data_IF_247362344695
#
_entry.id   IF_247362344695
#
_cell.length_a   1.000
_cell.length_b   1.000
_cell.length_c   1.000
_cell.angle_alpha   90.00
_cell.angle_beta   90.00
_cell.angle_gamma   90.00
#
_symmetry.space_group_name_H-M   'P 1'
#
loop_
_entity.id
_entity.type
_entity.pdbx_description
1 polymer ?
#
# COMPACT_ATOMS: atom_id res chain seq x y z
N UNK A 1 30.87 19.36 -2.68
CA UNK A 1 29.75 18.29 -3.00
C UNK A 1 29.98 17.68 -4.63
N UNK A 2 30.30 16.45 -4.01
CA UNK A 2 30.19 16.16 -5.58
C UNK A 2 28.87 15.60 -6.45
N UNK A 3 29.41 15.38 -7.41
CA UNK A 3 28.04 15.06 -8.70
C UNK A 3 27.26 14.01 -7.82
N UNK A 4 27.95 12.69 -7.40
CA UNK A 4 27.05 11.65 -6.74
C UNK A 4 26.63 11.90 -5.72
N UNK A 5 26.77 13.50 -4.86
CA UNK A 5 25.97 13.07 -3.39
C UNK A 5 24.73 13.98 -4.32
N UNK A 6 24.70 15.31 -5.04
CA UNK A 6 23.33 15.83 -5.61
C UNK A 6 22.46 14.14 -6.20
N UNK A 7 22.96 13.69 -6.84
CA UNK A 7 22.19 12.66 -7.46
C UNK A 7 21.75 11.47 -6.49
N UNK A 8 22.15 11.30 -5.41
CA UNK A 8 21.58 10.21 -4.57
C UNK A 8 20.62 10.71 -3.47
N UNK A 9 20.70 12.68 -3.27
CA UNK A 9 19.75 13.25 -2.37
C UNK A 9 18.81 13.37 -3.24
N UNK A 10 19.03 13.68 -4.64
CA UNK A 10 17.37 13.74 -5.73
C UNK A 10 16.29 12.47 -6.37
N UNK A 11 17.14 11.15 -6.06
CA UNK A 11 16.48 10.15 -6.22
C UNK A 11 15.97 10.16 -5.08
N UNK A 12 16.63 10.34 -3.42
CA UNK A 12 15.92 9.90 -2.38
C UNK A 12 14.62 10.73 -2.19
N UNK A 13 14.15 12.20 -2.93
CA UNK A 13 13.01 13.09 -2.15
C UNK A 13 11.98 13.08 -3.50
N UNK A 14 12.11 12.63 -4.81
CA UNK A 14 11.42 13.00 -5.65
C UNK A 14 10.59 11.37 -6.12
N UNK A 15 11.83 9.98 -5.82
CA UNK A 15 11.10 8.70 -5.91
C UNK A 15 10.33 8.62 -4.86
N UNK A 16 10.01 9.46 -3.65
CA UNK A 16 9.74 8.74 -2.25
C UNK A 16 7.84 9.47 -2.04
N UNK A 17 7.05 9.85 -2.91
CA UNK A 17 5.57 9.56 -3.16
C UNK A 17 4.72 9.38 -4.29
N UNK A 18 4.96 9.94 -4.90
CA UNK A 18 4.09 10.04 -6.49
C UNK A 18 5.01 8.86 -7.93
N UNK A 19 6.37 8.36 -7.19
CA UNK A 19 6.82 7.67 -8.16
C UNK A 19 6.81 5.92 -7.70
N UNK A 20 6.10 6.35 -6.63
CA UNK A 20 6.22 4.72 -6.51
C UNK A 20 4.65 4.24 -6.26
N UNK A 21 3.99 4.80 -6.52
CA UNK A 21 2.54 4.04 -6.94
C UNK A 21 2.21 3.69 -8.63
N UNK A 22 2.96 4.70 -9.12
CA UNK A 22 3.11 5.14 -11.02
C UNK A 22 4.09 3.56 -11.01
N UNK A 23 5.36 3.07 -10.12
CA UNK A 23 6.32 1.84 -10.57
C UNK A 23 5.27 0.83 -9.71
N UNK A 24 4.97 0.84 -9.25
CA UNK A 24 4.22 -0.08 -8.28
C UNK A 24 2.68 -1.24 -9.49
N UNK A 25 1.81 0.16 -9.76
CA UNK A 25 1.48 -0.27 -10.91
C UNK A 25 1.52 -0.82 -12.19
N UNK A 26 2.83 -0.21 -12.66
CA UNK A 26 3.58 -1.05 -13.88
C UNK A 26 4.18 -2.44 -13.64
N UNK A 27 4.85 -2.39 -12.31
CA UNK A 27 5.25 -3.64 -12.54
C UNK A 27 4.51 -4.99 -11.96
N UNK A 28 2.79 -4.41 -11.79
CA UNK A 28 1.36 -5.39 -11.02
C UNK A 28 0.76 -5.70 -12.33
N UNK A 29 0.93 -4.64 -13.42
CA UNK A 29 0.69 -4.85 -14.95
C UNK A 29 1.17 -5.56 -15.21
N UNK A 30 2.82 -5.41 -15.74
CA UNK A 30 3.98 -6.75 -16.26
C UNK A 30 3.66 -8.04 -15.73
N UNK A 31 3.30 -7.91 -14.26
CA UNK A 31 3.36 -9.69 -13.86
C UNK A 31 1.89 -9.96 -14.06
N UNK A 32 1.05 -9.42 -14.56
CA UNK A 32 -0.27 -9.75 -14.91
C UNK A 32 -0.21 -10.41 -16.14
N UNK A 33 -0.07 -9.40 -17.11
CA UNK A 33 0.66 -9.83 -18.31
C UNK A 33 1.26 -10.74 -18.70
N UNK A 34 2.36 -11.47 -17.81
CA UNK A 34 3.55 -12.54 -17.72
C UNK A 34 2.83 -13.48 -17.19
N UNK A 35 2.11 -13.56 -16.53
CA UNK A 35 1.03 -14.46 -15.82
C UNK A 35 0.10 -15.43 -17.07
N UNK A 36 -0.55 -14.07 -17.40
CA UNK A 36 -1.69 -14.46 -18.88
C UNK A 36 -0.81 -14.92 -19.74
N UNK A 37 0.87 -14.41 -19.97
CA UNK A 37 1.80 -15.52 -21.28
C UNK A 37 1.82 -16.47 -20.61
N UNK A 38 2.30 -16.74 -19.60
CA UNK A 38 3.25 -18.12 -19.04
C UNK A 38 2.18 -18.90 -18.88
N UNK A 39 0.50 -18.86 -18.37
CA UNK A 39 -0.42 -19.56 -18.19
C UNK A 39 -0.99 -19.93 -19.38
N UNK A 40 -0.99 -18.96 -20.78
CA UNK A 40 -1.27 -19.81 -21.90
C UNK A 40 -0.10 -20.14 -23.06
N UNK A 41 1.20 -20.29 -22.65
CA UNK A 41 2.03 -20.62 -22.89
C UNK A 41 2.10 -21.96 -23.33
N UNK A 42 2.82 -22.95 -24.19
CA UNK A 42 2.72 -24.07 -24.59
C UNK A 42 4.24 -25.00 -24.33
N UNK A 43 4.90 -24.05 -23.50
CA UNK A 43 6.15 -24.71 -23.47
C UNK A 43 6.57 -24.32 -21.97
N UNK A 44 6.35 -25.60 -21.02
CA UNK A 44 6.31 -25.47 -19.51
C UNK A 44 7.50 -26.23 -18.91
N UNK A 45 8.20 -27.56 -19.93
CA UNK A 45 8.95 -28.47 -20.29
C UNK A 45 9.16 -28.91 -21.83
N UNK A 46 10.25 -28.85 -21.66
CA UNK A 46 10.77 -29.33 -23.54
C UNK A 46 11.93 -30.23 -23.24
N UNK A 47 11.67 -31.07 -23.88
CA UNK A 47 12.74 -32.10 -24.16
C UNK A 47 13.34 -32.28 -25.71
N UNK A 48 13.48 -32.81 -26.45
CA UNK A 48 14.23 -33.16 -27.95
C UNK A 48 13.04 -33.88 -28.69
N UNK A 49 12.33 -34.48 -27.94
CA UNK A 49 11.26 -35.51 -28.12
C UNK A 49 9.88 -35.20 -28.07
N UNK A 50 9.51 -34.09 -26.79
CA UNK A 50 8.60 -33.73 -26.86
C UNK A 50 8.30 -32.47 -25.63
N UNK A 51 7.39 -31.37 -25.69
CA UNK A 51 6.63 -30.55 -24.81
C UNK A 51 5.65 -30.87 -24.12
N UNK A 52 5.72 -30.46 -23.18
CA UNK A 52 4.74 -30.21 -21.84
C UNK A 52 4.14 -29.03 -21.80
N UNK A 53 3.04 -28.65 -22.06
CA UNK A 53 2.13 -27.73 -21.34
C UNK A 53 1.39 -28.27 -20.12
N UNK A 54 0.75 -26.70 -19.59
CA UNK A 54 0.03 -27.13 -18.32
C UNK A 54 -1.39 -28.14 -18.08
N UNK A 55 -1.85 -28.20 -19.86
CA UNK A 55 -2.80 -28.59 -20.28
C UNK A 55 -3.07 -30.41 -20.92
N UNK A 56 -1.37 -30.12 -21.64
CA UNK A 56 -1.50 -31.42 -22.78
C UNK A 56 0.21 -31.58 -22.37
N UNK A 57 0.18 -32.50 -23.47
CA UNK A 57 1.56 -33.37 -24.06
C UNK A 57 1.69 -33.16 -25.25
N UNK A 58 2.20 -32.75 -25.75
CA UNK A 58 2.76 -33.08 -27.12
C UNK A 58 3.95 -33.53 -27.59
N UNK A 59 4.12 -34.71 -28.50
CA UNK A 59 5.02 -35.93 -28.71
C UNK A 59 5.00 -35.58 -30.17
N UNK A 60 6.67 -35.33 -30.55
CA UNK A 60 6.74 -35.19 -31.73
C UNK A 60 7.17 -37.02 -32.49
N UNK A 61 6.30 -37.44 -33.08
CA UNK A 61 6.60 -38.73 -33.58
C UNK A 61 7.96 -38.64 -34.06
N UNK A 62 8.75 -40.45 -33.94
CA UNK A 62 10.30 -40.18 -34.63
C UNK A 62 9.99 -40.29 -35.62
N UNK A 63 9.53 -41.03 -36.47
CA UNK A 63 9.21 -41.86 -37.89
C UNK A 63 7.78 -41.28 -39.42
N UNK A 64 8.03 -39.45 -38.82
CA UNK A 64 7.02 -39.10 -40.15
C UNK A 64 8.13 -37.64 -40.46
N UNK A 65 8.20 -37.63 -41.46
CA UNK A 65 8.50 -36.59 -41.95
C UNK A 65 7.53 -35.30 -42.21
N UNK A 66 7.45 -34.02 -41.49
CA UNK A 66 6.57 -32.98 -41.10
C UNK A 66 6.41 -32.94 -39.78
N UNK A 67 6.28 -31.66 -39.58
CA UNK A 67 5.78 -30.89 -38.66
C UNK A 67 4.36 -31.60 -37.78
N UNK A 68 4.03 -31.99 -37.71
CA UNK A 68 2.40 -32.86 -36.80
C UNK A 68 2.98 -32.68 -35.44
N UNK A 69 2.50 -32.36 -34.72
CA UNK A 69 2.54 -32.11 -33.26
C UNK A 69 1.81 -32.86 -32.63
N UNK A 70 1.32 -34.19 -32.44
CA UNK A 70 0.63 -35.31 -31.50
C UNK A 70 0.14 -34.53 -30.24
N UNK A 71 -0.75 -34.24 -29.79
CA UNK A 71 -1.26 -33.34 -28.59
C UNK A 71 -2.46 -34.45 -27.30
N UNK A 72 -2.45 -34.63 -26.63
CA UNK A 72 -2.83 -35.57 -25.97
C UNK A 72 -3.45 -34.83 -24.54
N UNK A 73 -4.68 -34.84 -23.76
CA UNK A 73 -5.42 -34.28 -22.74
C UNK A 73 -4.66 -34.96 -21.72
N UNK A 74 -3.56 -34.22 -20.54
CA UNK A 74 -2.83 -34.81 -19.40
C UNK A 74 -3.37 -35.20 -17.83
N UNK A 75 -3.68 -36.30 -17.56
CA UNK A 75 -4.99 -36.46 -16.44
C UNK A 75 -4.09 -36.98 -15.50
N UNK A 76 -3.37 -36.01 -14.83
CA UNK A 76 -2.68 -36.13 -13.47
C UNK A 76 -2.88 -35.36 -12.39
N UNK A 77 -3.35 -35.61 -11.10
CA UNK A 77 -4.13 -35.00 -9.98
C UNK A 77 -2.72 -33.78 -10.01
N UNK A 78 -1.73 -34.42 -9.71
CA UNK A 78 -0.58 -32.84 -9.46
C UNK A 78 -0.55 -31.70 -10.28
N UNK A 79 -0.15 -32.12 -12.02
CA UNK A 79 -0.41 -30.89 -12.65
C UNK A 79 -2.12 -30.38 -12.82
N UNK A 80 -3.02 -30.84 -12.42
CA UNK A 80 -4.46 -30.72 -12.06
C UNK A 80 -4.24 -29.67 -11.08
N UNK A 81 -3.45 -29.86 -9.63
CA UNK A 81 -3.55 -28.75 -8.85
C UNK A 81 -2.55 -27.70 -9.25
N UNK A 82 -1.62 -27.94 -10.08
CA UNK A 82 -0.98 -26.92 -10.53
C UNK A 82 -1.62 -25.83 -11.38
N UNK A 83 -2.61 -26.09 -11.75
CA UNK A 83 -3.45 -25.22 -13.33
C UNK A 83 -4.42 -24.77 -12.44
N UNK A 84 -4.72 -25.45 -10.93
CA UNK A 84 -5.59 -24.56 -10.10
C UNK A 84 -5.48 -23.71 -9.56
N UNK A 85 -4.26 -23.66 -9.09
CA UNK A 85 -3.12 -22.94 -8.67
C UNK A 85 -3.02 -21.38 -9.19
N UNK A 86 -2.87 -21.89 -10.64
CA UNK A 86 -2.45 -20.82 -11.60
C UNK A 86 -4.00 -20.14 -12.00
N UNK A 87 -5.12 -21.03 -12.10
CA UNK A 87 -6.70 -19.77 -12.42
C UNK A 87 -6.77 -19.18 -11.11
N UNK A 88 -6.59 -19.69 -9.63
CA UNK A 88 -6.85 -18.96 -8.91
C UNK A 88 -6.09 -17.75 -8.25
N UNK A 89 -4.52 -17.91 -9.25
CA UNK A 89 -3.24 -16.79 -9.04
C UNK A 89 -3.99 -15.90 -9.91
N UNK A 90 -4.88 -16.19 -11.16
CA UNK A 90 -5.17 -15.23 -12.24
C UNK A 90 -6.13 -14.25 -11.86
N UNK A 91 -7.21 -15.03 -11.14
CA UNK A 91 -8.08 -13.86 -10.57
C UNK A 91 -7.71 -13.50 -9.19
N UNK A 92 -7.17 -13.62 -8.18
CA UNK A 92 -6.07 -13.15 -7.31
C UNK A 92 -5.45 -11.60 -8.20
N UNK A 93 -4.96 -12.07 -8.99
CA UNK A 93 -4.13 -10.91 -9.60
C UNK A 93 -4.57 -9.86 -10.29
N UNK A 94 -5.89 -10.05 -10.70
CA UNK A 94 -6.88 -9.03 -11.93
C UNK A 94 -7.63 -8.84 -10.24
N UNK A 95 -8.21 -9.30 -9.27
CA UNK A 95 -8.94 -8.50 -8.19
C UNK A 95 -7.39 -7.37 -7.30
N UNK A 96 -6.57 -7.99 -7.17
CA UNK A 96 -5.14 -7.02 -7.14
C UNK A 96 -5.09 -5.76 -7.59
N UNK A 97 -5.00 -6.00 -9.36
CA UNK A 97 -4.90 -4.54 -10.03
C UNK A 97 -5.88 -4.08 -10.11
N UNK A 98 -7.01 -5.00 -9.89
CA UNK A 98 -8.44 -3.58 -9.52
C UNK A 98 -8.57 -2.64 -8.27
N UNK A 99 -8.28 -3.73 -7.15
CA UNK A 99 -7.84 -2.56 -6.02
C UNK A 99 -6.52 -1.37 -6.01
N UNK A 100 -5.70 -1.86 -6.82
CA UNK A 100 -4.85 -0.43 -7.02
C UNK A 100 -5.30 0.80 -7.95
N UNK A 101 -6.07 0.46 -8.68
CA UNK A 101 -7.12 0.75 -9.98
C UNK A 101 -8.04 2.05 -8.95
N UNK A 102 -8.45 1.44 -7.67
CA UNK A 102 -9.74 1.74 -7.15
C UNK A 102 -8.94 2.77 -5.77
N UNK A 103 -7.93 2.35 -5.47
CA UNK A 103 -7.05 2.97 -4.71
C UNK A 103 -6.39 4.16 -5.26
N UNK A 104 -6.08 4.24 -5.96
CA UNK A 104 -5.66 5.26 -7.04
C UNK A 104 -6.40 6.47 -7.20
N UNK A 105 -7.46 6.02 -7.59
CA UNK A 105 -8.71 7.06 -8.37
C UNK A 105 -9.49 7.60 -6.84
N UNK A 106 -9.12 6.87 -5.34
CA UNK A 106 -9.67 7.39 -4.44
C UNK A 106 -8.57 8.19 -3.32
N UNK A 107 -8.12 8.61 -4.23
CA UNK A 107 -6.68 9.64 -3.59
C UNK A 107 -7.41 10.71 -2.38
N UNK A 108 -8.14 10.50 -2.14
CA UNK A 108 -9.13 12.08 -1.60
C UNK A 108 -10.36 11.84 -0.08
N UNK A 109 -9.60 10.33 0.60
CA UNK A 109 -10.37 9.73 1.59
C UNK A 109 -9.86 9.22 2.94
N UNK A 110 -10.11 9.63 4.18
CA UNK A 110 -9.36 9.52 5.25
C UNK A 110 -9.60 8.07 5.81
N UNK A 111 -9.54 6.99 4.98
CA UNK A 111 -9.32 5.55 4.59
C UNK A 111 -8.57 4.90 4.76
N UNK A 112 -7.59 5.47 4.00
CA UNK A 112 -6.27 4.93 4.01
C UNK A 112 -5.16 4.05 4.25
N UNK A 113 -5.06 4.04 5.44
CA UNK A 113 -4.90 2.73 6.71
C UNK A 113 -4.92 1.42 6.25
N UNK A 114 -6.33 1.61 6.10
CA UNK A 114 -7.24 0.12 6.24
C UNK A 114 -7.25 -1.02 5.01
N UNK A 115 -7.13 0.02 3.68
CA UNK A 115 -6.94 0.00 1.88
C UNK A 115 -5.98 -0.51 2.11
N UNK A 116 -4.79 -0.10 2.62
CA UNK A 116 -3.16 -0.38 2.47
C UNK A 116 -3.28 -1.74 2.98
N UNK A 117 -3.53 -2.45 4.18
CA UNK A 117 -3.43 -3.36 4.74
C UNK A 117 -3.75 -4.93 3.88
N UNK A 118 -4.89 -4.19 3.55
CA UNK A 118 -5.53 -5.37 2.51
C UNK A 118 -5.55 -5.82 1.45
N UNK A 119 -4.44 -4.55 0.57
CA UNK A 119 -3.43 -4.17 -0.43
C UNK A 119 -2.75 -5.36 -0.57
N UNK A 120 -1.46 -4.89 0.56
CA UNK A 120 -0.25 -5.42 0.92
C UNK A 120 -0.50 -7.31 0.90
N UNK A 121 -1.51 -7.84 1.97
CA UNK A 121 -2.12 -8.90 2.33
C UNK A 121 -2.67 -9.94 0.79
N UNK A 122 -3.28 -8.85 -0.17
CA UNK A 122 -3.72 -9.51 -1.26
C UNK A 122 -2.74 -9.63 -2.35
N UNK A 123 -2.06 -8.82 -2.49
CA UNK A 123 -0.63 -9.07 -3.20
C UNK A 123 0.45 -10.25 -2.90
N UNK A 124 1.03 -9.95 -1.31
CA UNK A 124 1.63 -11.61 -0.55
C UNK A 124 0.89 -12.89 -1.37
N UNK A 125 -0.29 -12.75 -1.30
CA UNK A 125 -1.39 -13.80 -1.51
C UNK A 125 -1.51 -14.31 -2.69
N UNK A 126 -1.31 -13.77 -3.60
CA UNK A 126 -1.25 -13.52 -5.15
C UNK A 126 0.26 -13.99 -5.46
N UNK A 127 1.15 -13.23 -5.18
CA UNK A 127 2.26 -14.13 -5.56
C UNK A 127 2.44 -15.58 -4.95
N UNK A 128 2.14 -15.91 -3.74
CA UNK A 128 2.37 -17.24 -2.86
C UNK A 128 1.45 -18.22 -3.18
N UNK A 129 0.37 -17.85 -4.36
CA UNK A 129 -0.46 -18.84 -5.09
C UNK A 129 0.13 -19.13 -6.47
N UNK A 130 0.98 -17.91 -7.13
CA UNK A 130 1.78 -18.04 -8.51
C UNK A 130 3.23 -19.14 -8.23
N UNK A 131 3.76 -18.60 -7.11
CA UNK A 131 4.83 -19.47 -6.34
C UNK A 131 4.57 -20.99 -5.93
N UNK A 132 3.88 -21.14 -5.24
CA UNK A 132 3.50 -22.43 -4.98
C UNK A 132 2.59 -23.05 -6.14
N UNK A 133 2.14 -22.83 -7.09
CA UNK A 133 2.05 -23.63 -8.56
C UNK A 133 3.23 -24.12 -9.33
N UNK A 134 4.08 -22.98 -8.85
CA UNK A 134 5.54 -23.09 -10.12
C UNK A 134 6.21 -24.04 -8.93
N UNK A 135 6.25 -23.98 -7.79
CA UNK A 135 6.71 -24.72 -6.92
C UNK A 135 6.20 -26.41 -7.38
N UNK A 136 5.21 -26.26 -7.31
CA UNK A 136 4.24 -28.09 -7.65
C UNK A 136 4.85 -28.25 -9.15
N UNK A 137 4.84 -27.76 -9.70
CA UNK A 137 5.51 -28.12 -11.32
C UNK A 137 6.68 -28.55 -11.17
N UNK A 138 7.69 -27.82 -10.65
CA UNK A 138 8.79 -28.18 -10.54
C UNK A 138 9.30 -29.47 -9.49
N UNK A 139 8.67 -29.69 -8.24
CA UNK A 139 8.87 -30.94 -7.63
C UNK A 139 8.46 -32.24 -8.77
N UNK A 140 7.25 -31.80 -9.21
CA UNK A 140 6.42 -33.15 -10.55
C UNK A 140 7.56 -33.47 -11.42
N UNK A 141 8.18 -32.13 -11.58
CA UNK A 141 8.97 -32.31 -13.12
C UNK A 141 10.38 -33.00 -12.38
N UNK A 142 10.90 -32.25 -11.13
CA UNK A 142 12.08 -33.08 -10.92
C UNK A 142 12.25 -34.57 -10.08
N UNK A 143 10.85 -34.83 -9.80
CA UNK A 143 10.59 -36.33 -9.65
C UNK A 143 10.74 -37.24 -10.84
N UNK A 144 10.13 -37.09 -11.84
CA UNK A 144 9.76 -37.45 -13.00
C UNK A 144 11.03 -37.51 -14.23
N UNK A 145 11.69 -36.26 -14.09
CA UNK A 145 12.39 -36.20 -15.65
C UNK A 145 13.87 -35.85 -15.45
N UNK A 146 14.04 -35.81 -13.96
CA UNK A 146 15.51 -35.72 -13.71
C UNK A 146 16.27 -36.83 -14.36
N UNK A 147 16.11 -37.64 -14.79
CA UNK A 147 17.46 -38.52 -16.02
C UNK A 147 17.05 -38.70 -17.14
N UNK A 148 16.11 -37.61 -17.70
CA UNK A 148 15.99 -37.36 -19.02
C UNK A 148 16.05 -36.51 -19.37
N UNK A 149 16.74 -35.90 -20.41
CA UNK A 149 17.21 -34.42 -21.17
C UNK A 149 16.32 -33.58 -21.41
N UNK A 150 15.38 -33.40 -20.27
CA UNK A 150 14.56 -32.40 -20.29
C UNK A 150 14.53 -30.83 -19.80
N UNK A 151 14.65 -30.04 -19.85
CA UNK A 151 14.52 -28.67 -19.64
C UNK A 151 13.21 -28.05 -18.93
N UNK A 152 13.93 -26.83 -18.54
CA UNK A 152 12.73 -26.08 -17.76
C UNK A 152 12.08 -25.35 -19.10
N UNK A 153 10.95 -25.03 -19.73
CA UNK A 153 10.33 -24.21 -20.93
C UNK A 153 10.24 -23.05 -20.37
N UNK A 154 9.79 -21.65 -21.61
CA UNK A 154 10.00 -20.43 -21.08
C UNK A 154 8.56 -20.29 -20.61
N UNK A 155 7.82 -21.24 -20.85
CA UNK A 155 6.42 -20.71 -19.71
C UNK A 155 6.75 -20.83 -18.20
N UNK A 156 7.58 -21.53 -17.79
CA UNK A 156 7.48 -21.93 -16.54
C UNK A 156 8.32 -20.42 -16.15
N UNK A 157 9.53 -20.31 -17.05
CA UNK A 157 10.43 -18.92 -16.83
C UNK A 157 9.87 -17.60 -16.29
N UNK A 158 8.74 -18.05 -17.21
CA UNK A 158 7.65 -16.11 -17.34
C UNK A 158 6.72 -16.19 -16.29
N UNK A 159 6.42 -17.24 -15.43
CA UNK A 159 5.50 -17.43 -14.57
C UNK A 159 6.17 -17.23 -13.52
N UNK A 160 7.28 -17.46 -12.83
CA UNK A 160 9.06 -17.57 -11.95
C UNK A 160 8.89 -15.97 -12.12
N UNK A 161 9.14 -15.12 -13.19
CA UNK A 161 9.28 -13.57 -13.11
C UNK A 161 7.81 -13.33 -12.63
N UNK A 162 6.67 -13.11 -13.49
CA UNK A 162 5.37 -12.72 -12.88
C UNK A 162 5.13 -12.95 -11.33
N UNK A 163 6.00 -14.42 -10.22
CA UNK A 163 5.37 -14.44 -9.18
C UNK A 163 6.81 -13.31 -8.39
N UNK A 164 7.80 -13.14 -8.93
CA UNK A 164 8.68 -11.95 -8.31
C UNK A 164 8.40 -11.13 -8.37
N UNK A 165 7.33 -10.73 -9.66
CA UNK A 165 7.24 -8.73 -9.46
C UNK A 165 6.09 -8.58 -8.51
N UNK A 166 4.87 -9.80 -8.30
CA UNK A 166 3.67 -9.42 -7.20
C UNK A 166 4.97 -9.22 -6.03
N UNK A 167 5.69 -10.64 -5.51
CA UNK A 167 6.81 -10.35 -4.39
C UNK A 167 7.51 -9.43 -4.11
N UNK A 168 8.02 -8.40 -5.30
CA UNK A 168 8.33 -7.20 -5.60
C UNK A 168 8.04 -6.27 -4.97
N UNK A 169 6.45 -6.07 -5.41
CA UNK A 169 5.55 -4.63 -5.12
C UNK A 169 5.53 -5.08 -3.65
N UNK A 170 5.50 -6.28 -3.16
CA UNK A 170 4.68 -6.30 -1.74
C UNK A 170 6.13 -6.01 -0.71
N UNK A 171 7.23 -6.21 -1.35
CA UNK A 171 8.69 -5.74 -0.82
C UNK A 171 8.51 -4.08 -0.78
N UNK A 172 7.67 -4.03 -1.78
CA UNK A 172 8.05 -2.14 -1.95
C UNK A 172 6.80 -1.41 -1.32
N UNK A 173 6.04 -2.29 -0.90
CA UNK A 173 4.88 -1.82 0.17
C UNK A 173 5.11 -1.49 1.56
N UNK A 174 5.41 -2.39 1.82
CA UNK A 174 5.94 -2.90 2.86
C UNK A 174 7.45 -1.86 3.86
N UNK A 175 8.36 -1.80 2.99
CA UNK A 175 9.34 -0.94 3.11
C UNK A 175 8.93 0.69 2.98
N UNK A 176 8.77 0.79 1.95
CA UNK A 176 7.56 2.32 2.05
C UNK A 176 6.67 2.27 2.81
N UNK A 177 5.96 1.20 3.76
CA UNK A 177 4.94 1.15 4.69
C UNK A 177 5.50 1.14 6.33
N UNK A 178 6.47 0.68 6.51
CA UNK A 178 7.59 1.26 7.41
C UNK A 178 7.77 2.89 8.02
N UNK A 179 8.05 3.12 6.75
CA UNK A 179 8.42 5.07 6.94
C UNK A 179 7.31 5.89 7.28
N UNK A 180 5.97 5.60 6.91
CA UNK A 180 5.14 6.53 7.55
C UNK A 180 4.26 6.24 8.92
N UNK A 181 5.05 5.95 9.88
CA UNK A 181 4.90 5.64 11.31
C UNK A 181 5.08 6.63 12.08
N UNK A 182 6.23 7.94 11.52
CA UNK A 182 6.71 8.76 12.26
C UNK A 182 6.81 10.32 11.92
N UNK A 183 5.58 10.87 11.62
CA UNK A 183 5.57 12.03 11.62
C UNK A 183 3.89 12.33 12.03
N UNK A 184 3.55 12.49 13.23
CA UNK A 184 2.62 13.26 14.24
C UNK A 184 3.02 14.49 14.08
N UNK A 185 2.76 15.36 12.81
CA UNK A 185 2.91 16.65 12.48
C UNK A 185 3.23 17.03 13.97
N UNK A 186 4.95 17.85 14.42
CA UNK A 186 5.49 18.68 15.32
C UNK A 186 3.93 19.64 15.41
N UNK A 187 3.84 19.54 17.21
CA UNK A 187 2.66 20.85 17.27
C UNK A 187 2.91 21.92 16.94
N UNK A 188 2.47 22.29 15.75
CA UNK A 188 2.75 23.97 15.33
C UNK A 188 3.46 24.59 16.15
N UNK A 189 4.35 25.00 16.23
CA UNK A 189 5.09 26.23 17.03
C UNK A 189 3.74 27.46 16.65
N UNK A 190 3.19 28.62 17.50
CA UNK A 190 2.88 29.76 16.98
C UNK A 190 3.27 30.36 16.51
N UNK A 191 3.24 30.81 14.97
CA UNK A 191 3.69 31.59 14.23
C UNK A 191 3.58 33.34 14.49
N UNK A 192 4.37 33.93 15.03
CA UNK A 192 3.63 35.54 15.22
C UNK A 192 2.99 35.96 13.98
N UNK A 193 2.38 36.78 14.42
CA UNK A 193 1.28 37.66 13.04
C UNK A 193 2.02 38.50 12.20
N UNK A 194 2.11 38.47 11.31
CA UNK A 194 2.73 39.88 10.15
C UNK A 194 1.63 40.70 10.44
N UNK A 195 1.88 42.24 10.46
CA UNK A 195 0.92 43.23 10.60
C UNK A 195 0.49 43.05 9.06
N UNK A 196 -0.40 43.23 7.98
CA UNK A 196 -0.86 43.58 7.16
C UNK A 196 -1.59 45.11 7.36
N UNK A 197 -1.58 46.14 7.14
CA UNK A 197 -2.24 47.29 6.77
C UNK A 197 -3.69 47.31 5.75
N UNK A 198 -4.33 48.64 6.11
CA UNK A 198 -6.13 48.51 5.77
C UNK A 198 -6.18 48.62 4.47
N UNK A 199 -6.88 48.74 3.71
CA UNK A 199 -7.93 49.61 2.85
C UNK A 199 -8.70 49.03 2.29
N UNK A 200 -10.35 49.29 2.28
CA UNK A 200 -11.41 49.99 3.04
C UNK A 200 -12.99 49.31 2.04
N UNK A 201 -13.24 49.32 2.90
CA UNK A 201 -14.96 49.60 2.73
C UNK A 201 -15.75 49.46 3.94
N UNK A 202 -16.60 49.87 4.42
CA UNK A 202 -17.09 49.80 5.95
C UNK A 202 -19.19 50.12 5.40
N UNK A 203 -19.40 49.46 6.06
CA UNK A 203 -21.03 49.61 6.65
C UNK A 203 -21.95 48.92 8.22
N UNK A 204 -22.03 49.88 8.76
CA UNK A 204 -22.17 49.81 10.16
C UNK A 204 -22.92 48.73 11.12
N UNK A 205 -22.32 48.22 12.07
CA UNK A 205 -23.15 47.90 13.27
C UNK A 205 -22.22 48.40 14.68
N UNK A 206 -22.85 49.41 15.60
CA UNK A 206 -21.88 49.63 16.48
C UNK A 206 -22.20 48.56 18.02
N UNK A 207 -21.04 48.17 18.39
CA UNK A 207 -21.35 47.86 20.15
C UNK A 207 -19.65 47.86 20.51
N UNK A 208 -19.29 48.52 20.85
CA UNK A 208 -17.96 48.74 21.54
C UNK A 208 -17.44 47.77 22.27
N UNK A 209 -16.60 47.68 22.16
CA UNK A 209 -14.99 46.52 22.50
C UNK A 209 -13.79 47.43 21.71
N UNK A 210 -13.41 48.15 23.01
CA UNK A 210 -12.34 48.60 23.57
C UNK A 210 -10.49 47.59 22.96
N UNK A 211 -10.30 47.43 22.19
CA UNK A 211 -9.14 46.27 21.67
C UNK A 211 -7.86 46.89 22.32
N UNK A 212 -7.47 46.24 23.89
CA UNK A 212 -6.54 45.80 24.53
C UNK A 212 -5.92 45.14 23.44
N UNK A 213 -4.35 45.58 23.11
CA UNK A 213 -3.36 44.61 23.15
C UNK A 213 -3.17 43.80 24.03
N UNK A 214 -3.29 42.35 23.90
CA UNK A 214 -2.26 41.33 24.43
C UNK A 214 -3.38 40.68 25.82
N UNK A 215 -4.32 40.97 26.18
CA UNK A 215 -5.11 39.90 27.26
C UNK A 215 -5.33 38.28 26.72
N UNK A 216 -4.75 37.82 27.26
CA UNK A 216 -4.30 36.44 26.86
C UNK A 216 -6.18 35.80 27.65
N UNK A 217 -6.37 35.00 26.42
CA UNK A 217 -7.75 34.67 27.08
C UNK A 217 -8.29 33.80 28.41
N UNK A 218 -8.95 34.40 28.82
CA UNK A 218 -9.17 33.39 30.54
C UNK A 218 -10.15 32.34 30.04
N UNK A 219 -10.42 31.43 31.28
CA UNK A 219 -10.85 30.05 30.88
C UNK A 219 -12.36 30.51 30.84
N UNK A 220 -12.82 29.26 30.15
CA UNK A 220 -14.08 29.50 29.53
C UNK A 220 -15.44 29.23 31.02
N UNK A 221 -15.14 28.23 32.08
CA UNK A 221 -15.18 27.57 33.16
C UNK A 221 -15.07 28.76 34.47
N UNK A 222 -13.99 29.04 34.65
CA UNK A 222 -13.97 30.45 35.84
C UNK A 222 -13.80 31.49 35.64
N UNK A 223 -13.63 31.70 34.33
CA UNK A 223 -13.24 33.43 33.78
C UNK A 223 -12.09 34.28 34.82
N UNK A 224 -11.90 33.58 35.73
CA UNK A 224 -10.91 34.05 35.78
C UNK A 224 -9.15 33.90 36.17
N UNK A 225 -8.92 32.09 35.60
CA UNK A 225 -7.11 32.19 35.56
C UNK A 225 -7.05 31.83 34.00
N UNK A 226 -5.83 32.18 33.39
CA UNK A 226 -5.77 32.09 32.18
C UNK A 226 -5.62 30.54 31.92
N UNK A 227 -5.82 30.52 30.26
CA UNK A 227 -6.21 29.00 29.71
C UNK A 227 -4.43 28.67 29.75
N UNK A 228 -4.23 27.41 30.39
CA UNK A 228 -2.88 26.82 30.07
C UNK A 228 -3.24 25.39 30.11
N UNK A 229 -4.29 24.42 29.70
CA UNK A 229 -4.31 23.33 29.61
C UNK A 229 -5.00 22.98 28.12
N UNK A 230 -4.16 22.31 27.39
CA UNK A 230 -4.78 21.59 26.25
C UNK A 230 -5.12 20.21 26.27
N UNK A 231 -6.36 19.57 25.43
CA UNK A 231 -7.37 18.62 25.70
C UNK A 231 -6.45 17.66 24.43
N UNK A 232 -6.67 16.29 24.78
CA UNK A 232 -6.53 15.36 23.11
C UNK A 232 -7.48 15.82 21.80
N UNK A 233 -8.10 16.45 22.35
CA UNK A 233 -9.13 17.23 21.02
C UNK A 233 -8.01 18.42 20.22
N UNK A 234 -7.71 19.26 21.24
CA UNK A 234 -6.85 20.16 20.58
C UNK A 234 -7.32 21.46 20.84
N UNK A 235 -7.97 21.37 22.07
CA UNK A 235 -8.73 22.86 22.08
C UNK A 235 -8.48 23.25 23.54
N UNK A 236 -7.72 24.47 23.69
CA UNK A 236 -7.26 25.34 24.93
C UNK A 236 -8.07 26.19 25.61
N UNK A 237 -8.97 25.77 26.70
CA UNK A 237 -10.52 26.01 26.98
C UNK A 237 -10.31 26.54 28.68
N UNK A 238 -9.66 25.62 29.14
CA UNK A 238 -9.45 25.57 30.50
C UNK A 238 -8.32 25.70 31.23
N UNK A 239 -7.98 26.24 32.35
CA UNK A 239 -7.06 26.52 33.50
C UNK A 239 -6.85 24.97 33.82
N UNK A 240 -5.74 24.72 34.56
CA UNK A 240 -5.28 23.28 35.12
C UNK A 240 -6.16 23.22 35.99
N UNK A 241 -6.68 23.88 37.10
CA UNK A 241 -7.73 23.61 38.27
C UNK A 241 -8.85 23.33 37.68
N UNK A 242 -9.31 23.93 36.88
CA UNK A 242 -10.88 23.57 36.12
C UNK A 242 -10.71 22.24 35.05
N UNK A 243 -9.81 22.31 34.21
CA UNK A 243 -9.46 20.79 33.74
C UNK A 243 -9.22 19.66 34.83
N UNK A 244 -8.52 19.47 35.86
CA UNK A 244 -8.70 18.74 36.82
C UNK A 244 -9.93 18.48 37.44
N UNK A 245 -10.81 19.24 37.50
CA UNK A 245 -11.93 19.41 38.12
C UNK A 245 -12.99 18.51 37.54
N UNK A 246 -12.99 18.78 35.62
CA UNK A 246 -13.70 18.17 34.83
C UNK A 246 -13.33 16.83 34.66
N UNK A 247 -11.93 16.06 35.34
CA UNK A 247 -11.50 14.81 34.93
C UNK A 247 -12.13 14.27 36.03
N UNK A 248 -12.42 14.83 37.27
CA UNK A 248 -12.88 14.14 38.33
C UNK A 248 -14.69 14.18 38.00
N UNK A 249 -14.92 14.70 37.11
CA UNK A 249 -16.53 14.46 37.05
C UNK A 249 -17.04 13.51 36.08
N UNK A 250 -18.05 12.92 36.46
CA UNK A 250 -19.02 11.92 35.29
C UNK A 250 -18.74 11.97 33.94
N UNK A 251 -18.96 13.35 33.29
CA UNK A 251 -18.65 14.20 32.23
C UNK A 251 -17.56 14.54 31.83
N UNK A 252 -16.62 13.68 31.43
CA UNK A 252 -15.19 14.49 31.01
C UNK A 252 -14.96 14.34 29.67
N UNK A 253 -15.68 16.10 29.49
CA UNK A 253 -16.28 16.26 27.71
C UNK A 253 -15.55 17.46 27.74
N UNK A 254 -14.97 17.54 26.58
CA UNK A 254 -14.85 19.47 26.21
C UNK A 254 -15.65 20.41 25.74
N UNK A 255 -15.62 21.60 26.44
CA UNK A 255 -16.82 22.48 26.45
C UNK A 255 -16.86 23.12 25.23
N UNK A 256 -15.61 23.28 24.44
CA UNK A 256 -15.24 23.65 22.76
C UNK A 256 -15.84 22.74 22.15
N UNK A 257 -16.09 21.45 21.79
CA UNK A 257 -15.92 20.38 20.70
C UNK A 257 -17.13 19.31 21.25
N UNK A 258 -16.97 19.23 22.25
CA UNK A 258 -17.82 18.01 23.02
C UNK A 258 -17.56 16.41 22.76
N UNK A 259 -16.35 16.74 22.66
CA UNK A 259 -15.45 15.25 22.46
C UNK A 259 -15.40 14.64 24.11
N UNK A 260 -15.31 13.22 24.05
CA UNK A 260 -14.66 12.72 25.17
C UNK A 260 -13.01 13.03 25.45
N UNK A 261 -12.53 13.48 26.83
CA UNK A 261 -11.11 14.19 26.90
C UNK A 261 -10.68 12.39 27.43
N UNK A 262 -9.61 12.32 26.46
CA UNK A 262 -8.92 11.04 26.98
C UNK A 262 -7.56 11.57 28.12
N UNK A 263 -6.97 12.69 27.28
CA UNK A 263 -5.76 13.36 27.55
C UNK A 263 -5.58 14.52 27.90
N UNK A 264 -5.17 15.08 29.15
CA UNK A 264 -4.26 16.77 28.96
C UNK A 264 -2.73 17.05 29.13
N UNK A 265 -2.59 18.09 28.52
CA UNK A 265 -1.84 18.27 29.02
C UNK A 265 -1.22 19.98 29.25
N UNK A 266 -0.44 20.77 30.15
CA UNK A 266 0.00 21.74 30.43
C UNK A 266 0.56 22.75 29.28
N UNK A 267 -0.11 23.52 29.22
CA UNK A 267 0.88 24.60 27.83
C UNK A 267 1.40 25.93 29.17
N UNK A 268 2.70 26.21 29.09
CA UNK A 268 3.44 27.11 29.65
C UNK A 268 3.48 28.26 28.29
N UNK A 269 2.84 29.41 28.50
CA UNK A 269 2.86 30.29 27.84
C UNK A 269 3.89 31.83 28.15
#
# INVERSE_FOLDING_TARGET
MSVADTLVLGIDNFVACTGCIKCTFWILLIGMILQIVGFKGNKWSVSTTSQHGLHYLCHRPTDMDVSVLCCDLFDTGWLTAAYVCQVVGLVSSSATFISVLLFTCSSRTRGQKYTRRIFQNLALFTGSIIGSSAAIYAGYYWKNHILQDHHLGTSFTIVVLACLSFLTVWLIIIVNGCTGYFEEAPPSCPTAQTPLLSSASQRDRTTSNTSTRGQIPTCAICSENQRDVIFNCGHLVCCNTCATTLQNSDSYICPSCRRPITSQRRVYI
#
